data_IF_861962271301
#
_entry.id   IF_861962271301
#
_cell.length_a   1.000
_cell.length_b   1.000
_cell.length_c   1.000
_cell.angle_alpha   90.00
_cell.angle_beta   90.00
_cell.angle_gamma   90.00
#
_symmetry.space_group_name_H-M   'P 1'
#
loop_
_entity.id
_entity.type
_entity.pdbx_description
1 polymer ?
#
# COMPACT_ATOMS: atom_id res chain seq x y z
N UNK A 1 -2.86 22.63 8.10
CA UNK A 1 -3.37 21.88 6.88
C UNK A 1 -2.60 22.28 6.03
N UNK A 2 -2.10 22.61 4.57
CA UNK A 2 -1.55 23.43 3.41
C UNK A 2 -2.20 22.73 2.34
N UNK A 3 -3.27 23.64 2.07
CA UNK A 3 -3.76 23.05 0.75
C UNK A 3 -3.14 23.57 -0.61
N UNK A 4 -2.96 22.78 -1.37
CA UNK A 4 -2.58 23.12 -2.54
C UNK A 4 -3.63 22.88 -3.56
N UNK A 5 -4.45 23.59 -4.18
CA UNK A 5 -4.45 23.36 -5.02
C UNK A 5 -4.12 23.02 -6.74
N UNK A 6 -4.05 21.59 -6.58
CA UNK A 6 -3.71 20.97 -7.77
C UNK A 6 -4.94 21.02 -9.06
N UNK A 7 -3.96 21.70 -9.74
CA UNK A 7 -4.44 21.61 -11.40
C UNK A 7 -3.40 21.24 -12.97
N UNK A 8 -4.11 20.28 -13.67
CA UNK A 8 -3.11 19.49 -14.33
C UNK A 8 -2.56 17.67 -13.89
N UNK A 9 -3.73 17.18 -13.02
CA UNK A 9 -3.03 16.14 -12.02
C UNK A 9 -2.66 15.07 -12.96
N UNK A 10 -1.49 14.94 -13.44
CA UNK A 10 -1.38 13.85 -14.40
C UNK A 10 -1.26 12.29 -13.97
N UNK A 11 -2.74 11.61 -14.07
CA UNK A 11 -2.93 10.30 -14.09
C UNK A 11 -2.24 9.24 -15.13
N UNK A 12 -0.92 8.45 -14.93
CA UNK A 12 -1.01 7.63 -15.21
C UNK A 12 -1.77 6.57 -15.40
N UNK A 13 -2.07 5.75 -16.04
CA UNK A 13 -3.05 4.84 -15.77
C UNK A 13 -2.24 3.41 -16.51
N UNK A 14 -1.68 2.17 -15.82
CA UNK A 14 -1.09 1.23 -16.87
C UNK A 14 -1.75 -0.10 -16.50
N UNK A 15 -2.48 -0.67 -17.52
CA UNK A 15 -3.26 -2.12 -17.45
C UNK A 15 -1.87 -3.24 -17.39
N UNK A 16 -1.57 -4.37 -16.11
CA UNK A 16 -0.71 -5.17 -16.13
C UNK A 16 -1.84 -6.51 -16.29
N UNK A 17 -0.70 -7.66 -16.96
CA UNK A 17 -1.29 -9.01 -17.07
C UNK A 17 -0.27 -9.59 -16.14
N UNK A 18 -0.60 -10.20 -15.22
CA UNK A 18 -0.08 -11.90 -14.80
C UNK A 18 0.47 -12.86 -15.91
N UNK A 19 1.46 -12.91 -15.99
CA UNK A 19 2.10 -13.99 -16.76
C UNK A 19 2.87 -14.82 -15.90
N UNK A 20 4.64 -15.29 -16.86
CA UNK A 20 5.50 -15.56 -15.77
C UNK A 20 6.68 -14.18 -15.05
N UNK A 21 5.79 -12.93 -15.01
CA UNK A 21 5.87 -11.78 -14.08
C UNK A 21 5.07 -10.97 -14.39
N UNK A 22 4.69 -9.63 -13.89
CA UNK A 22 3.89 -8.83 -14.34
C UNK A 22 4.41 -7.94 -16.35
N UNK A 23 3.67 -8.33 -16.73
CA UNK A 23 4.02 -7.36 -18.01
C UNK A 23 3.25 -6.21 -18.46
N UNK A 24 3.19 -5.00 -18.85
CA UNK A 24 2.60 -4.03 -19.07
C UNK A 24 1.43 -4.65 -20.49
N UNK A 25 0.09 -4.86 -20.65
CA UNK A 25 -0.54 -5.49 -21.36
C UNK A 25 -1.28 -3.77 -21.97
N UNK A 26 -1.24 -3.75 -23.27
CA UNK A 26 -1.69 -3.15 -24.48
C UNK A 26 -2.17 -1.64 -23.95
N UNK A 27 -2.07 -1.00 -22.85
CA UNK A 27 -2.94 0.33 -22.43
C UNK A 27 -1.56 0.97 -21.28
N UNK A 28 -0.86 2.20 -21.80
CA UNK A 28 -0.30 2.60 -21.13
C UNK A 28 -0.98 4.28 -21.59
N UNK A 29 -1.55 4.84 -20.45
CA UNK A 29 -2.40 6.30 -20.90
C UNK A 29 -1.97 6.95 -19.51
N UNK A 30 -1.58 8.18 -20.36
CA UNK A 30 -1.42 9.40 -18.82
C UNK A 30 -2.96 10.52 -19.57
N UNK A 31 -3.52 10.64 -18.27
CA UNK A 31 -4.56 11.07 -18.47
C UNK A 31 -4.52 12.71 -17.30
N UNK A 32 -4.89 13.81 -18.07
CA UNK A 32 -5.31 14.98 -17.00
C UNK A 32 -6.57 14.70 -16.44
N UNK A 33 -6.59 14.52 -15.07
CA UNK A 33 -7.60 13.54 -14.40
C UNK A 33 -9.01 15.33 -14.41
N UNK A 34 -8.45 16.19 -14.58
CA UNK A 34 -9.07 17.36 -14.27
C UNK A 34 -9.88 17.81 -16.30
N UNK A 35 -8.82 17.74 -16.81
CA UNK A 35 -9.54 17.68 -18.23
C UNK A 35 -10.76 16.49 -18.95
N UNK A 36 -10.61 15.04 -17.83
CA UNK A 36 -11.12 14.00 -17.98
C UNK A 36 -12.65 13.78 -17.67
N UNK A 37 -12.45 14.72 -16.08
CA UNK A 37 -13.97 14.57 -15.40
C UNK A 37 -14.71 15.56 -16.06
N UNK A 38 -14.32 16.54 -16.55
CA UNK A 38 -15.04 17.76 -17.48
C UNK A 38 -15.24 17.20 -18.58
N UNK A 39 -14.60 16.36 -19.35
CA UNK A 39 -15.03 15.73 -20.68
C UNK A 39 -14.19 14.33 -20.63
N UNK A 40 -14.82 13.10 -20.75
CA UNK A 40 -13.97 12.26 -20.76
C UNK A 40 -13.48 11.60 -22.58
N UNK A 41 -12.09 11.49 -22.37
CA UNK A 41 -11.49 11.83 -24.16
C UNK A 41 -10.68 10.20 -24.09
N UNK A 42 -10.48 9.90 -23.08
CA UNK A 42 -9.63 8.24 -22.95
C UNK A 42 -10.64 7.14 -22.79
N UNK A 43 -10.83 6.79 -23.32
CA UNK A 43 -11.78 5.34 -23.13
C UNK A 43 -11.37 4.56 -22.65
N UNK A 44 -10.21 3.98 -22.74
CA UNK A 44 -9.71 3.26 -20.97
C UNK A 44 -9.76 4.01 -19.87
N UNK A 45 -9.10 5.38 -19.64
CA UNK A 45 -9.38 5.85 -18.36
C UNK A 45 -11.04 5.92 -18.40
N UNK A 46 -12.20 6.29 -19.20
CA UNK A 46 -13.43 6.09 -18.85
C UNK A 46 -13.72 4.75 -18.70
N UNK A 47 -13.47 3.53 -19.20
CA UNK A 47 -13.55 1.79 -18.39
C UNK A 47 -12.59 1.86 -16.78
N UNK A 48 -11.76 2.56 -16.23
CA UNK A 48 -11.29 2.80 -15.36
C UNK A 48 -12.00 3.72 -14.42
N UNK A 49 -12.31 4.68 -14.66
CA UNK A 49 -13.44 5.44 -14.04
C UNK A 49 -14.86 4.67 -14.11
N UNK A 50 -15.12 3.91 -14.77
CA UNK A 50 -16.36 3.36 -14.73
C UNK A 50 -16.60 2.42 -13.22
N UNK A 51 -15.72 1.63 -13.40
CA UNK A 51 -15.23 0.34 -12.39
C UNK A 51 -15.27 1.62 -10.97
N UNK A 52 -14.76 2.24 -10.74
CA UNK A 52 -14.26 3.07 -9.68
C UNK A 52 -15.39 3.94 -9.06
N UNK A 53 -16.10 4.76 -9.99
CA UNK A 53 -17.01 5.66 -9.51
C UNK A 53 -17.83 5.13 -8.45
N UNK A 54 -18.62 3.86 -8.19
CA UNK A 54 -18.93 3.87 -7.62
C UNK A 54 -19.37 3.26 -6.01
N UNK A 55 -17.41 3.32 -5.90
CA UNK A 55 -16.42 3.19 -4.96
C UNK A 55 -16.21 4.14 -4.13
N UNK A 56 -15.61 5.33 -5.35
CA UNK A 56 -14.71 6.29 -4.94
C UNK A 56 -15.61 7.49 -4.92
N UNK A 57 -15.39 8.37 -4.40
CA UNK A 57 -15.60 10.49 -4.82
C UNK A 57 -15.15 10.46 -5.62
N UNK A 58 -14.77 9.88 -6.64
CA UNK A 58 -14.04 10.67 -7.81
C UNK A 58 -14.95 11.88 -8.80
N UNK A 59 -16.44 11.95 -8.78
CA UNK A 59 -17.24 12.87 -9.26
C UNK A 59 -16.92 14.13 -9.17
N UNK A 60 -15.79 15.03 -8.32
CA UNK A 60 -16.17 16.41 -7.77
C UNK A 60 -15.07 17.11 -8.64
N UNK A 61 -15.57 18.25 -8.85
CA UNK A 61 -14.99 19.36 -9.78
C UNK A 61 -13.83 19.66 -9.30
N UNK A 62 -12.97 19.69 -10.83
CA UNK A 62 -11.20 20.69 -10.58
C UNK A 62 -11.65 22.24 -9.51
N UNK A 63 -10.33 22.21 -8.90
CA UNK A 63 -9.25 21.88 -8.74
C UNK A 63 -9.44 21.19 -7.33
N UNK A 64 -8.45 19.93 -7.77
CA UNK A 64 -8.60 18.90 -6.23
C UNK A 64 -7.88 19.28 -5.37
N UNK A 65 -8.76 18.99 -4.41
CA UNK A 65 -8.01 19.56 -2.81
C UNK A 65 -7.21 18.04 -2.65
N UNK A 66 -5.93 18.14 -2.61
CA UNK A 66 -5.55 16.44 -2.21
C UNK A 66 -5.60 16.46 -0.71
N UNK A 67 -6.90 16.33 0.12
CA UNK A 67 -6.62 15.75 1.33
C UNK A 67 -6.84 14.29 1.35
N UNK A 68 -6.33 13.68 1.72
CA UNK A 68 -6.16 12.16 1.80
C UNK A 68 -5.70 12.06 3.38
N UNK A 69 -6.70 11.61 4.05
CA UNK A 69 -7.17 11.31 5.46
C UNK A 69 -6.59 9.83 5.77
N UNK A 70 -5.27 9.21 6.25
CA UNK A 70 -4.99 8.03 6.40
C UNK A 70 -4.78 7.71 7.76
N UNK A 71 -5.18 6.84 8.53
CA UNK A 71 -4.79 6.72 10.01
C UNK A 71 -4.57 4.96 10.04
N UNK A 72 -3.53 4.96 10.96
CA UNK A 72 -3.57 3.38 11.55
C UNK A 72 -4.35 3.20 12.67
N UNK A 73 -4.89 2.25 12.64
CA UNK A 73 -6.40 2.03 13.68
C UNK A 73 -6.20 0.65 14.55
N UNK A 74 -4.89 -0.40 14.03
CA UNK A 74 -4.11 -1.27 14.62
C UNK A 74 -3.04 -1.62 14.16
N UNK A 75 -2.02 -2.36 14.68
CA UNK A 75 -1.07 -3.16 13.96
C UNK A 75 -0.87 -4.49 14.93
N UNK A 76 -0.77 -5.76 14.35
CA UNK A 76 -0.86 -7.01 15.20
C UNK A 76 0.70 -7.48 14.58
N UNK A 77 1.50 -8.15 15.36
CA UNK A 77 2.12 -8.87 14.68
C UNK A 77 2.09 -10.06 15.38
N UNK A 78 2.40 -11.14 15.06
CA UNK A 78 2.36 -12.59 15.71
C UNK A 78 3.73 -13.27 15.14
N UNK A 79 4.40 -14.35 15.85
CA UNK A 79 5.85 -15.55 15.61
C UNK A 79 4.75 -16.22 16.07
N UNK A 80 5.09 -17.13 14.71
CA UNK A 80 4.87 -18.49 14.97
C UNK A 80 6.08 -19.78 15.40
N UNK A 81 7.58 -18.79 14.90
CA UNK A 81 8.45 -19.75 15.42
C UNK A 81 9.74 -18.74 16.17
N UNK A 82 9.75 -18.48 17.30
CA UNK A 82 10.31 -17.72 18.54
C UNK A 82 11.56 -17.94 17.87
N UNK A 83 12.44 -19.22 17.74
CA UNK A 83 13.69 -20.03 17.41
C UNK A 83 14.09 -19.41 16.68
N UNK A 84 13.21 -18.36 15.46
CA UNK A 84 13.19 -18.03 14.23
C UNK A 84 13.64 -16.46 14.08
N UNK A 85 12.02 -15.75 14.44
CA UNK A 85 11.93 -14.75 14.29
C UNK A 85 11.29 -14.16 15.74
N UNK A 86 11.80 -12.95 16.56
CA UNK A 86 11.80 -12.19 17.80
C UNK A 86 10.74 -11.15 17.69
N UNK A 87 9.78 -10.68 17.92
CA UNK A 87 9.02 -9.31 17.92
C UNK A 87 9.59 -8.55 19.15
N UNK A 88 10.43 -7.33 19.27
CA UNK A 88 10.49 -6.71 20.59
C UNK A 88 9.69 -5.58 20.42
N UNK A 89 9.27 -4.73 19.29
CA UNK A 89 8.29 -3.94 19.42
C UNK A 89 7.25 -3.85 17.81
N UNK A 90 6.24 -3.82 18.33
CA UNK A 90 5.07 -3.72 17.13
C UNK A 90 3.97 -2.93 17.90
N UNK A 91 4.17 -1.58 17.24
CA UNK A 91 2.69 -0.45 18.05
C UNK A 91 2.28 0.43 16.77
N UNK A 92 1.48 1.20 17.03
CA UNK A 92 1.04 2.64 16.14
C UNK A 92 1.59 3.33 17.62
N UNK A 93 1.69 4.46 17.21
CA UNK A 93 2.31 5.54 18.09
C UNK A 93 1.50 7.00 17.44
N UNK A 94 0.66 7.67 18.68
CA UNK A 94 0.20 8.56 18.11
C UNK A 94 1.18 9.82 17.99
N UNK A 95 1.24 10.75 17.08
CA UNK A 95 2.22 11.61 17.33
C UNK A 95 1.40 13.55 17.03
N UNK A 96 0.57 13.30 16.07
CA UNK A 96 -0.71 14.54 16.66
C UNK A 96 -2.52 14.03 16.56
N UNK A 97 -3.14 14.67 16.43
CA UNK A 97 -4.85 14.36 16.36
C UNK A 97 -4.70 13.66 14.40
N UNK A 98 -3.78 14.08 13.84
CA UNK A 98 -4.08 13.69 12.49
C UNK A 98 -3.06 12.74 11.90
N UNK A 99 -1.76 12.64 12.88
CA UNK A 99 -0.64 12.24 12.57
C UNK A 99 -0.05 10.83 13.72
N UNK A 100 0.13 9.65 12.89
CA UNK A 100 0.57 8.32 14.13
C UNK A 100 1.22 8.10 13.11
N UNK A 101 2.30 7.33 13.58
CA UNK A 101 3.31 6.32 13.57
C UNK A 101 2.95 5.06 13.66
N UNK A 102 3.86 4.27 12.78
CA UNK A 102 4.18 2.92 13.10
C UNK A 102 5.50 2.26 13.55
N UNK A 103 5.90 1.56 14.62
CA UNK A 103 6.91 1.17 14.54
C UNK A 103 6.77 -0.11 15.18
N UNK A 104 7.68 -0.97 14.19
CA UNK A 104 8.22 -2.35 14.39
C UNK A 104 10.10 -2.18 14.72
N UNK A 105 10.22 -3.52 15.24
CA UNK A 105 11.59 -4.27 15.51
C UNK A 105 11.32 -5.70 16.09
N UNK A 106 11.72 -5.87 14.69
CA UNK A 106 11.91 -7.99 14.89
C UNK A 106 13.68 -8.12 14.85
N UNK A 107 13.79 -9.26 15.45
CA UNK A 107 15.05 -9.73 14.84
C UNK A 107 14.63 -11.64 14.06
N UNK A 108 15.71 -11.39 13.81
CA UNK A 108 15.56 -12.67 12.54
C UNK A 108 16.77 -13.53 13.56
N UNK A 109 16.89 -14.87 13.85
CA UNK A 109 17.83 -15.13 14.34
C UNK A 109 18.83 -16.29 13.86
N UNK A 110 18.27 -16.51 12.35
CA UNK A 110 19.18 -16.96 11.24
C UNK A 110 18.78 -16.79 9.84
N UNK A 111 20.46 -17.24 8.86
CA UNK A 111 19.97 -15.91 7.91
C UNK A 111 19.18 -16.81 6.86
N UNK A 112 17.95 -15.83 6.29
CA UNK A 112 17.04 -16.26 5.49
C UNK A 112 16.94 -16.12 4.49
N UNK A 113 17.40 -16.73 3.14
CA UNK A 113 17.76 -16.76 1.73
C UNK A 113 16.68 -16.78 1.13
N UNK A 114 15.68 -17.27 1.26
CA UNK A 114 14.29 -17.43 0.65
C UNK A 114 12.94 -17.40 1.61
N UNK A 115 12.40 -16.05 1.21
CA UNK A 115 11.26 -15.33 2.06
C UNK A 115 10.47 -14.89 0.73
N UNK A 116 9.23 -15.61 1.03
CA UNK A 116 7.80 -15.44 0.60
C UNK A 116 6.88 -14.63 1.53
N UNK A 117 6.55 -13.30 1.01
CA UNK A 117 5.28 -12.81 1.38
C UNK A 117 4.61 -13.14 0.49
N UNK A 118 3.24 -13.09 1.47
CA UNK A 118 1.62 -13.42 0.54
C UNK A 118 1.03 -11.92 1.29
N UNK A 119 0.23 -11.10 0.62
CA UNK A 119 -0.03 -9.81 0.99
C UNK A 119 -1.58 -10.51 0.54
N UNK A 120 -3.00 -9.76 1.65
CA UNK A 120 -3.68 -10.07 1.47
C UNK A 120 -4.81 -8.79 2.01
N UNK A 121 -5.53 -7.95 0.98
CA UNK A 121 -6.06 -6.68 1.30
C UNK A 121 -7.76 -6.80 1.45
N UNK A 122 -8.38 -6.51 2.94
CA UNK A 122 -9.86 -6.76 3.10
C UNK A 122 -10.04 -5.27 3.30
N UNK A 123 -11.78 -5.17 2.81
CA UNK A 123 -12.42 -3.71 2.59
C UNK A 123 -13.00 -4.53 3.89
N UNK A 124 -13.48 -3.48 5.11
CA UNK A 124 -14.47 -3.73 6.05
C UNK A 124 -15.96 -3.23 4.93
N UNK A 125 -16.55 -4.22 5.40
CA UNK A 125 -18.33 -3.97 5.07
C UNK A 125 -19.58 -4.82 6.12
N UNK A 126 -19.89 -5.79 5.45
CA UNK A 126 -20.63 -6.28 6.51
C UNK A 126 -20.00 -7.35 6.86
N UNK A 127 -18.57 -7.10 7.31
CA UNK A 127 -17.57 -8.17 7.72
C UNK A 127 -16.90 -7.86 6.63
N UNK A 128 -15.29 -8.03 6.49
CA UNK A 128 -13.95 -7.75 6.18
C UNK A 128 -14.41 -8.80 4.71
N UNK A 129 -14.41 -8.35 3.99
CA UNK A 129 -14.53 -9.31 2.19
C UNK A 129 -12.97 -8.93 1.80
N UNK A 130 -12.29 -9.53 0.55
CA UNK A 130 -11.47 -9.63 0.17
C UNK A 130 -11.27 -8.65 -0.72
N UNK A 131 -10.48 -7.99 -1.11
CA UNK A 131 -10.42 -6.30 -1.65
C UNK A 131 -9.19 -6.05 -2.78
N UNK A 132 -9.27 -6.43 -4.41
CA UNK A 132 -8.19 -6.41 -5.29
C UNK A 132 -7.24 -7.45 -4.97
N UNK A 133 -6.72 -7.10 -3.93
CA UNK A 133 -5.25 -7.89 -3.08
C UNK A 133 -5.00 -9.20 -3.01
N UNK A 134 -4.43 -10.13 -3.44
CA UNK A 134 -4.22 -11.50 -3.44
C UNK A 134 -3.28 -11.98 -3.99
N UNK A 135 -2.10 -11.98 -3.38
CA UNK A 135 -0.43 -12.20 -4.11
C UNK A 135 0.66 -12.23 -3.59
N UNK A 136 1.55 -13.28 -3.62
CA UNK A 136 2.62 -13.88 -3.11
C UNK A 136 4.15 -13.00 -4.35
N UNK A 137 4.75 -12.37 -2.88
CA UNK A 137 5.76 -11.58 -4.02
C UNK A 137 7.38 -12.70 -2.93
N UNK A 138 8.09 -12.89 -3.61
CA UNK A 138 9.30 -13.19 -3.04
C UNK A 138 9.89 -11.86 -3.26
N UNK A 139 10.02 -11.77 -1.42
CA UNK A 139 10.82 -10.78 -0.98
C UNK A 139 12.32 -10.38 -1.48
N UNK A 140 13.23 -11.76 -1.28
CA UNK A 140 14.69 -11.59 -1.95
C UNK A 140 14.51 -11.43 -3.44
N UNK A 141 14.22 -11.90 -4.31
CA UNK A 141 13.96 -11.31 -5.83
C UNK A 141 13.30 -9.91 -6.04
N UNK A 142 12.62 -9.81 -5.06
CA UNK A 142 11.40 -8.37 -5.29
C UNK A 142 12.22 -7.27 -5.05
N UNK A 143 13.14 -7.03 -4.04
CA UNK A 143 14.61 -5.91 -4.03
C UNK A 143 15.49 -6.08 -4.89
N UNK A 144 15.82 -7.20 -5.37
CA UNK A 144 16.81 -7.20 -6.08
C UNK A 144 16.43 -6.56 -7.74
N UNK A 145 15.11 -6.61 -8.25
CA UNK A 145 14.14 -6.59 -9.40
C UNK A 145 13.36 -5.57 -9.80
N UNK A 146 12.49 -5.63 -8.40
CA UNK A 146 11.09 -4.59 -8.77
C UNK A 146 10.42 -5.56 -9.11
N UNK A 147 10.09 -6.55 -9.75
CA UNK A 147 9.54 -7.44 -11.11
C UNK A 147 7.76 -7.14 -10.75
N UNK A 148 7.28 -6.98 -9.41
CA UNK A 148 5.93 -6.19 -9.38
C UNK A 148 5.67 -5.21 -9.08
N UNK A 149 4.68 -4.41 -9.93
CA UNK A 149 4.72 -3.17 -9.76
C UNK A 149 3.44 -2.70 -8.46
N UNK A 150 2.99 -3.73 -7.82
CA UNK A 150 2.28 -3.40 -6.76
C UNK A 150 3.00 -3.24 -5.08
N UNK A 151 4.14 -4.29 -5.58
CA UNK A 151 4.96 -4.38 -4.63
C UNK A 151 5.93 -3.07 -4.49
N UNK A 152 6.02 -2.49 -6.08
CA UNK A 152 7.23 -1.55 -6.41
C UNK A 152 6.53 -0.13 -5.65
N UNK A 153 5.42 0.13 -5.65
CA UNK A 153 4.37 0.93 -4.90
C UNK A 153 4.58 1.26 -3.23
N UNK A 154 3.92 0.00 -2.69
CA UNK A 154 4.25 0.02 -1.40
C UNK A 154 5.65 -0.26 -0.63
N UNK A 155 6.45 -1.00 -1.55
CA UNK A 155 7.78 -0.49 -1.34
C UNK A 155 8.62 0.72 -0.85
N UNK A 156 8.16 1.34 -2.04
CA UNK A 156 8.38 2.89 -2.01
C UNK A 156 8.23 3.78 -1.04
N UNK A 157 6.92 3.13 0.06
CA UNK A 157 5.87 3.90 0.83
C UNK A 157 6.98 3.55 1.69
N UNK A 158 7.94 2.59 2.03
CA UNK A 158 8.11 2.36 3.78
C UNK A 158 9.72 2.30 3.62
N UNK A 159 9.90 1.56 2.32
CA UNK A 159 11.74 1.60 2.20
C UNK A 159 12.62 2.82 2.95
N UNK A 160 12.38 3.63 3.16
CA UNK A 160 13.00 5.02 3.63
C UNK A 160 12.94 5.09 5.14
N UNK A 161 11.83 4.22 5.55
CA UNK A 161 11.64 4.22 7.21
C UNK A 161 12.02 2.61 7.79
N UNK A 162 13.06 2.34 6.82
CA UNK A 162 13.18 0.58 7.17
C UNK A 162 14.62 0.44 6.74
N UNK A 163 15.71 -0.37 7.46
CA UNK A 163 16.54 -1.23 6.93
C UNK A 163 16.58 -2.39 6.30
N UNK A 164 15.60 -2.42 5.67
CA UNK A 164 15.10 -3.96 5.09
C UNK A 164 15.53 -3.45 3.53
N UNK A 165 16.35 -2.82 2.94
CA UNK A 165 16.31 -2.19 1.52
C UNK A 165 17.71 -2.77 1.24
N UNK A 166 18.09 -3.66 1.83
CA UNK A 166 19.47 -4.99 1.38
C UNK A 166 18.72 -6.18 0.81
N UNK A 167 19.34 -6.85 -0.27
CA UNK A 167 19.23 -8.02 -0.52
C UNK A 167 19.26 -9.37 0.57
N UNK A 168 18.66 -10.17 0.05
CA UNK A 168 18.92 -11.67 1.16
C UNK A 168 19.97 -12.04 1.39
N UNK A 169 20.79 -12.55 2.28
CA UNK A 169 19.95 -13.05 3.28
C UNK A 169 19.84 -11.90 4.20
N UNK A 170 18.39 -12.04 5.08
CA UNK A 170 17.88 -11.30 6.12
C UNK A 170 18.40 -11.86 7.37
N UNK A 171 19.64 -11.07 8.38
CA UNK A 171 19.60 -11.68 9.65
C UNK A 171 19.68 -10.79 10.68
N UNK A 172 19.78 -10.49 11.99
CA UNK A 172 19.83 -9.87 12.97
C UNK A 172 18.69 -8.58 12.74
N UNK A 173 18.58 -7.64 13.62
CA UNK A 173 17.30 -6.59 13.64
C UNK A 173 17.08 -6.05 12.33
N UNK A 174 15.57 -6.50 11.76
CA UNK A 174 14.56 -5.57 11.14
C UNK A 174 13.60 -4.73 11.47
N UNK A 175 13.66 -3.11 11.17
CA UNK A 175 13.38 -1.93 12.07
C UNK A 175 12.53 -1.70 10.51
N UNK A 176 11.60 -0.76 11.05
CA UNK A 176 10.57 -0.15 10.88
C UNK A 176 10.49 1.13 11.63
N UNK A 177 10.78 2.11 11.75
CA UNK A 177 10.95 3.36 12.49
C UNK A 177 10.47 4.52 12.19
N UNK A 178 9.02 5.11 12.57
CA UNK A 178 8.42 6.15 12.30
C UNK A 178 7.74 6.22 11.41
N UNK A 179 7.54 5.12 10.43
CA UNK A 179 6.65 4.84 9.24
C UNK A 179 5.38 5.92 10.11
N UNK A 180 5.35 7.31 8.63
CA UNK A 180 3.97 7.20 8.55
C UNK A 180 3.79 7.48 6.70
N UNK A 181 2.31 7.65 6.90
CA UNK A 181 2.31 7.63 4.88
C UNK A 181 2.12 8.60 4.47
N UNK A 182 2.97 8.88 3.56
CA UNK A 182 3.05 9.65 2.80
C UNK A 182 2.00 10.04 1.69
N UNK A 183 1.09 11.35 1.77
CA UNK A 183 -0.19 10.69 0.88
C UNK A 183 0.06 10.61 -0.30
N UNK A 184 1.28 12.06 -0.80
CA UNK A 184 1.55 12.21 -2.70
C UNK A 184 2.17 10.51 -2.94
N UNK A 185 2.72 9.62 -1.96
CA UNK A 185 2.93 8.28 -2.79
C UNK A 185 1.57 7.59 -2.69
N UNK A 186 0.61 7.76 -2.58
CA UNK A 186 -0.97 7.09 -2.78
C UNK A 186 -1.59 7.56 -3.43
N UNK A 187 -1.35 7.50 -4.90
CA UNK A 187 -1.70 8.45 -6.15
C UNK A 187 -2.58 7.31 -6.77
N UNK A 188 -3.21 6.31 -5.71
CA UNK A 188 -4.15 4.91 -6.16
C UNK A 188 -5.86 5.73 -5.66
N UNK A 189 -6.89 5.52 -6.88
CA UNK A 189 -8.41 5.61 -6.26
C UNK A 189 -8.79 4.68 -5.45
N UNK A 190 -8.55 4.34 -4.00
CA UNK A 190 -9.10 3.33 -2.92
C UNK A 190 -10.27 4.06 -2.28
N UNK A 191 -11.22 3.60 -2.53
CA UNK A 191 -12.80 3.93 -1.87
C UNK A 191 -12.48 4.41 -0.68
N UNK A 192 -13.01 5.08 0.06
CA UNK A 192 -13.32 5.69 1.14
C UNK A 192 -13.52 4.18 2.06
N UNK A 193 -12.78 4.19 3.55
CA UNK A 193 -13.18 3.27 4.82
C UNK A 193 -12.08 2.27 5.54
N UNK A 194 -12.24 1.67 5.62
CA UNK A 194 -11.64 0.71 7.01
C UNK A 194 -11.12 -0.29 5.96
N UNK A 195 -10.09 -0.42 6.12
CA UNK A 195 -9.21 -1.82 5.65
C UNK A 195 -8.00 -2.55 6.41
N UNK A 196 -7.95 -3.97 5.77
CA UNK A 196 -7.20 -4.39 6.71
C UNK A 196 -5.94 -5.29 5.63
N UNK A 197 -4.81 -4.86 5.73
CA UNK A 197 -3.59 -5.32 5.21
C UNK A 197 -3.10 -6.45 5.60
N UNK A 198 -2.89 -7.79 5.65
CA UNK A 198 -2.49 -8.99 6.36
C UNK A 198 -1.17 -9.22 5.21
N UNK A 199 -0.10 -9.33 6.03
CA UNK A 199 0.93 -9.79 5.44
C UNK A 199 1.33 -11.22 6.22
N UNK A 200 1.93 -12.18 5.40
CA UNK A 200 2.05 -13.47 6.36
C UNK A 200 3.71 -14.08 5.26
N UNK A 201 4.47 -13.97 6.45
CA UNK A 201 5.97 -14.00 6.00
C UNK A 201 6.51 -15.60 6.34
N UNK A 202 6.51 -16.14 4.89
CA UNK A 202 7.27 -17.57 4.73
C UNK A 202 8.49 -17.57 4.78
N UNK A 203 9.54 -17.85 5.73
CA UNK A 203 10.46 -18.87 5.57
C UNK A 203 10.52 -20.28 4.70
N UNK A 204 11.26 -20.51 3.28
CA UNK A 204 11.30 -21.80 2.80
C UNK A 204 10.22 -22.27 3.26
N UNK A 205 9.19 -21.59 2.77
CA UNK A 205 7.58 -22.22 2.31
C UNK A 205 6.95 -22.28 3.83
N UNK A 206 7.40 -22.46 4.88
CA UNK A 206 7.23 -22.55 6.53
C UNK A 206 6.86 -20.72 7.10
N UNK A 207 5.21 -21.12 7.35
CA UNK A 207 4.77 -19.56 8.06
C UNK A 207 5.90 -19.07 9.44
N UNK A 208 6.46 -18.25 9.42
CA UNK A 208 6.94 -17.65 10.20
C UNK A 208 6.75 -16.73 11.23
N UNK A 209 6.01 -15.47 10.92
CA UNK A 209 5.30 -14.78 11.21
C UNK A 209 4.20 -13.71 10.67
N UNK A 210 2.99 -13.56 11.17
CA UNK A 210 2.08 -12.29 10.41
C UNK A 210 2.56 -10.88 11.08
N UNK A 211 2.30 -9.75 10.26
CA UNK A 211 2.14 -8.51 10.70
C UNK A 211 1.13 -8.12 9.72
N UNK A 212 -0.18 -8.07 10.71
CA UNK A 212 -1.45 -7.31 9.61
C UNK A 212 -1.42 -5.82 10.62
N UNK A 213 -1.98 -4.67 9.75
CA UNK A 213 -2.25 -3.88 9.73
C UNK A 213 -3.62 -3.48 9.63
N UNK A 214 -4.32 -2.53 10.40
CA UNK A 214 -5.79 -1.89 10.14
C UNK A 214 -5.88 -0.46 10.02
N UNK A 215 -6.27 -0.15 8.25
CA UNK A 215 -6.02 1.54 8.67
C UNK A 215 -7.63 1.88 8.12
N UNK A 216 -7.54 3.40 8.17
CA UNK A 216 -8.31 3.76 7.74
C UNK A 216 -8.07 5.04 6.40
N UNK A 217 -8.85 4.65 5.92
CA UNK A 217 -8.47 5.47 4.22
C UNK A 217 -9.69 6.82 4.02
N UNK A 218 -9.51 8.05 4.10
CA UNK A 218 -10.59 9.07 3.80
C UNK A 218 -10.42 9.44 2.84
N UNK A 219 -10.89 9.15 1.46
CA UNK A 219 -10.76 10.74 0.55
C UNK A 219 -11.52 11.99 0.97
N UNK A 220 -10.78 13.20 1.64
CA UNK A 220 -11.12 14.18 1.67
C UNK A 220 -11.33 15.50 0.58
N UNK A 221 -12.26 15.03 -0.29
CA UNK A 221 -12.17 16.27 -1.36
C UNK A 221 -13.12 16.92 -0.82
N UNK A 222 -13.27 17.49 -0.01
CA UNK A 222 -14.56 18.11 0.72
C UNK A 222 -13.58 19.32 1.44
N UNK A 223 -13.55 20.97 1.72
CA UNK A 223 -13.76 21.91 2.06
C UNK A 223 -14.92 21.28 3.00
N UNK A 224 -15.11 21.27 4.04
CA UNK A 224 -16.31 21.23 5.05
C UNK A 224 -16.15 22.77 5.13
N UNK A 225 -16.86 23.36 4.67
CA UNK A 225 -18.00 24.90 4.60
C UNK A 225 -17.67 25.78 5.78
#
# INVERSE_FOLDING_TARGET
MVLYPASGIDVRLKLWKRESGFKPFLLDATVDACRFMKRAYNPFAGMVYAIFRNFSNLNHSCPYVNAVDFKFSNFVCKSYNESWVIFHNCRIKAVSREKNILNMNLTILHPANNISLRVKMWKKASGFKPFLVDTTIDACRFVKSSYDPYGKIVYNIFKDFSNINHTCPYVGPQIVKDFYLRSELLRLPFPSGDYLLSMQWHFYKNLMFDTNVTYVFMEDLLKRT
#
